data_IF_843787346366
#
_entry.id   IF_843787346366
#
_cell.length_a   1.000
_cell.length_b   1.000
_cell.length_c   1.000
_cell.angle_alpha   90.00
_cell.angle_beta   90.00
_cell.angle_gamma   90.00
#
_symmetry.space_group_name_H-M   'P 1'
#
loop_
_entity.id
_entity.type
_entity.pdbx_description
1 polymer ?
#
# COMPACT_ATOMS: atom_id res chain seq x y z
N UNK A 1 -19.28 6.09 -27.31
CA UNK A 1 -18.88 5.11 -26.16
C UNK A 1 -17.67 4.02 -26.12
N UNK A 2 -17.23 4.43 -26.11
CA UNK A 2 -15.76 4.01 -26.89
C UNK A 2 -14.24 3.97 -26.16
N UNK A 3 -14.42 4.95 -25.28
CA UNK A 3 -13.40 6.19 -24.68
C UNK A 3 -12.50 4.92 -23.42
N UNK A 4 -13.94 4.71 -22.16
CA UNK A 4 -13.88 4.52 -21.15
C UNK A 4 -12.92 2.91 -20.87
N UNK A 5 -12.65 2.39 -21.57
CA UNK A 5 -12.06 0.80 -21.76
C UNK A 5 -10.22 1.31 -21.69
N UNK A 6 -10.01 1.93 -22.20
CA UNK A 6 -8.56 2.10 -22.47
C UNK A 6 -8.14 3.04 -21.02
N UNK A 7 -9.01 3.71 -20.68
CA UNK A 7 -8.91 4.26 -19.26
C UNK A 7 -8.18 3.17 -17.95
N UNK A 8 -8.77 2.24 -18.28
CA UNK A 8 -9.24 0.76 -16.73
C UNK A 8 -7.72 0.63 -16.62
N UNK A 9 -6.62 0.51 -17.72
CA UNK A 9 -5.21 0.10 -17.65
C UNK A 9 -4.35 1.12 -16.68
N UNK A 10 -4.79 2.51 -17.45
CA UNK A 10 -4.17 3.12 -16.60
C UNK A 10 -4.54 4.16 -15.47
N UNK A 11 -5.79 3.82 -15.28
CA UNK A 11 -5.90 4.31 -13.82
C UNK A 11 -5.72 3.53 -12.89
N UNK A 12 -5.84 2.21 -12.67
CA UNK A 12 -5.04 1.01 -11.40
C UNK A 12 -4.09 1.82 -10.96
N UNK A 13 -2.83 1.67 -12.11
CA UNK A 13 -1.67 2.05 -11.91
C UNK A 13 -1.90 3.89 -11.20
N UNK A 14 -2.67 5.12 -11.68
CA UNK A 14 -2.33 6.07 -11.35
C UNK A 14 -3.01 6.19 -10.03
N UNK A 15 -3.70 5.59 -9.64
CA UNK A 15 -4.63 5.23 -8.15
C UNK A 15 -3.59 4.96 -7.11
N UNK A 16 -2.86 3.88 -7.61
CA UNK A 16 -2.06 3.52 -6.54
C UNK A 16 -0.91 4.26 -6.64
N UNK A 17 -0.10 5.00 -7.39
CA UNK A 17 0.47 6.04 -6.99
C UNK A 17 0.02 7.52 -6.43
N UNK A 18 -1.38 7.61 -6.47
CA UNK A 18 -1.70 8.64 -5.74
C UNK A 18 -1.72 7.84 -4.50
N UNK A 19 -2.09 6.92 -3.88
CA UNK A 19 -2.45 6.36 -2.67
C UNK A 19 -0.78 6.32 -2.12
N UNK A 20 -0.18 6.43 -3.28
CA UNK A 20 1.72 5.62 -2.66
C UNK A 20 2.38 7.24 -2.44
N UNK A 21 1.80 8.10 -2.74
CA UNK A 21 2.15 9.72 -2.69
C UNK A 21 1.82 9.82 -1.35
N UNK A 22 0.78 9.50 -0.77
CA UNK A 22 -0.17 9.81 0.68
C UNK A 22 0.45 8.86 1.49
N UNK A 23 1.07 7.70 1.39
CA UNK A 23 1.85 6.34 1.95
C UNK A 23 3.34 7.02 2.35
N UNK A 24 3.47 7.75 1.14
CA UNK A 24 5.22 8.60 1.58
C UNK A 24 4.81 9.69 2.62
N UNK A 25 4.19 10.50 2.37
CA UNK A 25 3.61 11.87 2.92
C UNK A 25 3.56 11.41 4.68
N UNK A 26 2.73 9.87 4.77
CA UNK A 26 2.74 9.80 6.14
C UNK A 26 1.34 10.16 6.83
N UNK A 27 0.89 10.94 6.45
CA UNK A 27 -0.22 11.51 6.82
C UNK A 27 -1.80 10.76 6.82
N UNK A 28 -1.75 9.70 7.83
CA UNK A 28 -2.83 9.03 8.12
C UNK A 28 -4.16 9.44 7.83
N UNK A 29 -4.30 10.64 8.54
CA UNK A 29 -5.82 11.48 8.41
C UNK A 29 -6.54 11.21 6.90
N UNK A 30 -5.30 12.05 6.52
CA UNK A 30 -5.74 12.25 4.26
C UNK A 30 -6.31 11.04 3.90
N UNK A 31 -5.04 9.57 4.14
CA UNK A 31 -5.04 8.72 3.60
C UNK A 31 -6.42 8.04 3.59
N UNK A 32 -7.06 7.85 4.97
CA UNK A 32 -8.23 7.28 5.42
C UNK A 32 -9.63 8.33 4.43
N UNK A 33 -9.45 9.44 5.07
CA UNK A 33 -10.59 10.65 3.76
C UNK A 33 -10.37 10.34 2.64
N UNK A 34 -8.85 9.67 1.54
CA UNK A 34 -9.39 9.44 0.40
C UNK A 34 -9.74 8.17 -0.05
N UNK A 35 -9.51 7.35 1.09
CA UNK A 35 -10.25 5.78 0.69
C UNK A 35 -11.86 5.61 1.38
N UNK A 36 -12.47 6.85 1.95
CA UNK A 36 -13.56 6.97 2.01
C UNK A 36 -14.22 7.73 0.77
N UNK A 37 -13.74 8.86 0.50
CA UNK A 37 -14.01 9.35 -0.57
C UNK A 37 -14.19 8.21 -2.15
N UNK A 38 -13.23 7.35 -2.13
CA UNK A 38 -13.34 6.74 -3.70
C UNK A 38 -13.79 5.43 -2.88
N UNK A 39 -14.37 5.00 -1.82
CA UNK A 39 -14.97 3.56 -1.24
C UNK A 39 -14.22 2.49 -1.99
N UNK A 40 -12.76 2.68 -1.93
CA UNK A 40 -12.57 1.21 -1.41
C UNK A 40 -11.24 0.65 -1.18
N UNK A 41 -11.27 -0.54 -0.64
CA UNK A 41 -10.40 -1.45 0.09
C UNK A 41 -8.98 -1.21 -0.17
N UNK A 42 -7.86 -0.67 1.01
CA UNK A 42 -7.08 -0.97 0.93
C UNK A 42 -5.75 -2.32 0.28
N UNK A 43 -6.73 -3.27 0.82
CA UNK A 43 -6.71 -4.49 -0.33
C UNK A 43 -6.67 -4.80 -1.53
N UNK A 44 -7.25 -4.30 -2.25
CA UNK A 44 -7.81 -3.86 -3.91
C UNK A 44 -7.21 -3.31 -4.35
N UNK A 45 -6.17 -2.18 -3.77
CA UNK A 45 -5.13 -1.18 -3.99
C UNK A 45 -3.55 -2.10 -4.32
N UNK A 46 -3.03 -2.33 -5.78
CA UNK A 46 -2.40 -3.00 -5.88
C UNK A 46 -1.80 -3.06 -7.24
N UNK A 47 0.02 -2.81 -7.30
CA UNK A 47 0.46 -2.65 -8.74
C UNK A 47 0.20 -3.71 -9.93
N UNK A 48 0.37 -4.01 -10.92
CA UNK A 48 0.45 -4.80 -11.72
C UNK A 48 1.32 -6.62 -11.64
N UNK A 49 2.31 -5.69 -10.56
CA UNK A 49 3.43 -6.79 -9.85
C UNK A 49 2.72 -7.69 -8.56
N UNK A 50 1.66 -7.26 -8.38
CA UNK A 50 1.59 -7.54 -6.79
C UNK A 50 2.09 -6.52 -5.73
N UNK A 51 2.46 -5.88 -6.26
CA UNK A 51 2.79 -4.69 -4.97
C UNK A 51 1.88 -3.94 -4.23
N UNK A 52 1.66 -3.86 -3.30
CA UNK A 52 0.20 -3.66 -2.10
C UNK A 52 1.16 -2.92 -1.63
N UNK A 53 -0.17 -1.87 -0.90
CA UNK A 53 0.09 -0.46 -0.27
C UNK A 53 0.92 -1.08 1.13
N UNK A 54 1.24 -2.15 1.71
CA UNK A 54 2.19 -2.47 3.02
C UNK A 54 3.64 -2.40 2.61
N UNK A 55 3.50 -3.16 1.53
CA UNK A 55 5.03 -2.91 0.67
C UNK A 55 5.50 -1.63 1.02
N UNK A 56 4.73 -0.78 0.25
CA UNK A 56 5.05 0.84 0.13
C UNK A 56 5.00 1.23 1.78
N UNK A 57 4.28 1.49 2.66
CA UNK A 57 4.31 1.42 3.82
C UNK A 57 5.74 0.72 4.81
N UNK A 58 6.35 0.10 4.15
CA UNK A 58 7.42 -0.99 4.77
C UNK A 58 8.91 -0.01 4.19
N UNK A 59 8.60 0.07 3.07
CA UNK A 59 9.83 1.10 2.44
C UNK A 59 10.36 2.31 2.79
N UNK A 60 8.94 2.97 3.20
CA UNK A 60 9.13 3.98 3.70
C UNK A 60 9.21 4.30 5.18
N UNK A 61 9.31 3.76 5.93
CA UNK A 61 8.91 3.46 7.27
C UNK A 61 7.87 3.83 7.90
N UNK A 62 6.66 3.61 7.32
CA UNK A 62 5.13 4.47 7.88
C UNK A 62 4.84 3.23 8.99
N UNK A 63 4.51 3.24 10.52
CA UNK A 63 4.31 2.25 11.32
C UNK A 63 2.57 2.47 11.27
N UNK A 64 2.09 3.79 11.28
CA UNK A 64 0.68 4.46 11.74
C UNK A 64 -0.11 3.73 9.87
N UNK A 65 0.24 3.59 8.90
CA UNK A 65 -0.20 3.46 7.71
C UNK A 65 0.00 1.73 7.87
N UNK A 66 0.83 1.45 8.61
CA UNK A 66 1.24 -0.30 7.88
C UNK A 66 0.21 -1.21 9.39
N UNK A 67 -0.04 -0.42 9.98
CA UNK A 67 -0.78 -0.91 10.81
C UNK A 67 -2.05 -0.85 10.51
N UNK A 68 -2.94 0.13 10.11
CA UNK A 68 -3.51 0.14 9.60
C UNK A 68 -4.47 -0.49 8.36
N UNK A 69 -3.37 -0.48 7.63
CA UNK A 69 -3.07 -1.95 6.52
C UNK A 69 -3.45 -2.91 7.33
N UNK A 70 -2.85 -3.66 7.61
CA UNK A 70 -2.91 -5.03 8.53
C UNK A 70 -4.27 -4.89 9.47
N UNK A 71 -4.26 -4.17 10.08
CA UNK A 71 -5.62 -4.21 10.36
C UNK A 71 -7.24 -4.13 9.15
N UNK A 72 -6.47 -3.62 7.84
CA UNK A 72 -7.88 -3.75 7.00
C UNK A 72 -7.73 -5.42 6.38
N UNK A 73 -6.77 -6.12 6.61
CA UNK A 73 -6.39 -7.57 6.26
C UNK A 73 -5.01 -7.77 5.81
N UNK A 74 -4.60 -6.93 5.05
CA UNK A 74 -3.31 -6.78 4.44
C UNK A 74 -2.26 -8.05 4.94
N UNK A 75 -1.99 -8.72 4.79
CA UNK A 75 -1.06 -9.78 5.12
C UNK A 75 0.37 -9.60 4.97
N UNK A 76 1.40 -9.35 6.24
CA UNK A 76 2.88 -8.86 5.85
C UNK A 76 4.29 -9.97 5.15
N UNK A 77 3.19 -11.23 4.98
CA UNK A 77 4.23 -12.39 4.18
C UNK A 77 3.21 -12.24 3.04
N UNK A 78 2.77 -11.44 2.42
CA UNK A 78 2.40 -11.40 0.58
C UNK A 78 3.56 -11.23 -0.23
N UNK A 79 3.66 -12.14 -1.07
CA UNK A 79 4.96 -11.82 -2.21
C UNK A 79 4.28 -10.75 -3.24
N UNK A 80 5.02 -10.03 -3.34
CA UNK A 80 4.55 -9.53 -5.11
C UNK A 80 5.99 -10.45 -5.62
N UNK A 81 4.94 -9.83 -7.35
CA UNK A 81 5.87 -10.72 -8.21
C UNK A 81 7.37 -11.01 -8.37
N UNK A 82 7.91 -10.00 -7.47
CA UNK A 82 9.60 -10.56 -7.44
C UNK A 82 9.69 -10.92 -6.18
N UNK A 83 8.74 -11.87 -5.32
CA UNK A 83 9.09 -12.34 -4.16
C UNK A 83 9.29 -11.52 -3.23
N UNK A 84 9.51 -10.53 -3.20
CA UNK A 84 9.40 -10.13 -1.77
C UNK A 84 8.22 -9.37 -1.11
N UNK A 85 8.29 -9.74 0.21
CA UNK A 85 7.32 -9.65 1.23
C UNK A 85 7.87 -8.19 2.08
N UNK A 86 6.59 -7.79 2.16
CA UNK A 86 6.35 -6.66 2.79
C UNK A 86 7.09 -6.58 4.37
N UNK A 87 7.36 -7.38 5.06
CA UNK A 87 8.04 -7.95 6.21
C UNK A 87 9.93 -7.79 5.42
N UNK A 88 9.99 -8.51 4.71
CA UNK A 88 11.40 -8.63 3.96
C UNK A 88 12.16 -7.23 3.75
N UNK A 89 10.87 -6.26 2.97
CA UNK A 89 10.99 -4.84 2.75
C UNK A 89 11.54 -3.93 4.02
N UNK A 90 10.80 -3.99 5.20
CA UNK A 90 10.76 -3.71 6.09
C UNK A 90 12.31 -3.51 6.80
N UNK A 91 12.90 -5.27 6.38
CA UNK A 91 14.08 -5.68 7.18
C UNK A 91 15.47 -5.19 6.17
N UNK A 92 15.09 -5.38 4.75
CA UNK A 92 16.24 -4.87 4.30
C UNK A 92 16.49 -3.16 4.50
N UNK A 93 14.94 -2.22 4.64
CA UNK A 93 15.36 -1.30 4.43
C UNK A 93 15.53 -0.38 5.96
N UNK A 94 15.78 -1.20 7.06
CA UNK A 94 15.92 -1.01 8.47
C UNK A 94 15.04 0.05 8.97
N UNK A 95 13.84 -0.43 8.37
CA UNK A 95 12.43 0.06 8.80
C UNK A 95 11.97 -0.31 10.41
N UNK A 96 12.68 -0.33 11.51
CA UNK A 96 12.73 -0.51 12.48
C UNK A 96 10.84 -0.43 13.24
N UNK A 97 10.47 0.60 12.85
CA UNK A 97 9.26 1.41 13.18
C UNK A 97 8.08 0.32 12.73
N UNK A 98 8.15 0.33 11.81
CA UNK A 98 7.03 -0.87 11.22
C UNK A 98 7.27 -2.83 11.46
N UNK A 99 8.57 -2.54 11.49
CA UNK A 99 8.91 -4.17 11.76
C UNK A 99 8.61 -4.24 13.83
N UNK A 100 8.66 -3.66 14.06
CA UNK A 100 8.04 -3.41 15.80
C UNK A 100 6.56 -3.44 15.76
N UNK A 101 5.90 -2.98 14.68
CA UNK A 101 4.64 -3.07 14.42
C UNK A 101 4.17 -4.81 13.53
N UNK A 102 4.51 -5.05 12.88
CA UNK A 102 4.55 -6.32 12.36
C UNK A 102 4.90 -7.61 13.63
N UNK A 103 6.09 -7.10 14.42
CA UNK A 103 6.17 -8.33 15.21
C UNK A 103 5.35 -8.27 16.86
N UNK A 104 4.43 -7.04 16.86
CA UNK A 104 3.19 -6.85 18.15
C UNK A 104 2.11 -7.70 17.59
#
# INVERSE_FOLDING_TARGET
>A
MSQELRQQSKNKNCLFELFRKHVKSGNLKRFKNLLEIHEISPTEIRTNSNTTLLHIAALYNKPKIATFLMSSGLSMHEQNSKNYCPYFLAVLHNSKRVMECMER
#
